data_IF_848755547739
#
_entry.id   IF_848755547739
#
_cell.length_a   1.000
_cell.length_b   1.000
_cell.length_c   1.000
_cell.angle_alpha   90.00
_cell.angle_beta   90.00
_cell.angle_gamma   90.00
#
_symmetry.space_group_name_H-M   'P 1'
#
loop_
_entity.id
_entity.type
_entity.pdbx_description
1 polymer ?
#
# COMPACT_ATOMS: atom_id res chain seq x y z
N UNK A 1 33.32 9.38 -74.57
CA UNK A 1 33.21 8.75 -73.32
C UNK A 1 33.90 9.06 -72.43
N UNK A 2 33.18 10.05 -71.57
CA UNK A 2 33.85 10.77 -70.37
C UNK A 2 33.49 10.24 -69.08
N UNK A 3 34.27 9.72 -68.37
CA UNK A 3 34.20 9.25 -66.87
C UNK A 3 34.69 10.20 -66.23
N UNK A 4 33.15 10.40 -64.96
CA UNK A 4 33.42 11.54 -64.52
C UNK A 4 33.55 10.78 -62.95
N UNK A 5 34.58 11.15 -62.29
CA UNK A 5 35.16 10.83 -60.67
C UNK A 5 33.99 11.54 -59.47
N UNK A 6 33.53 10.92 -58.76
CA UNK A 6 33.06 11.42 -57.62
C UNK A 6 33.57 11.43 -56.46
N UNK A 7 33.47 13.11 -55.76
CA UNK A 7 34.71 12.78 -54.52
C UNK A 7 33.56 11.85 -53.34
N UNK A 8 34.60 11.57 -52.34
CA UNK A 8 33.99 10.31 -51.40
C UNK A 8 33.67 11.48 -49.92
N UNK A 9 32.37 11.14 -49.47
CA UNK A 9 32.14 12.02 -48.35
C UNK A 9 33.27 11.71 -47.31
N UNK A 10 33.82 13.03 -46.73
CA UNK A 10 34.32 12.77 -45.30
C UNK A 10 33.29 12.75 -43.92
N UNK A 11 33.52 11.58 -43.52
CA UNK A 11 32.37 11.48 -42.22
C UNK A 11 33.07 12.17 -40.99
N UNK A 12 32.41 13.14 -40.07
CA UNK A 12 33.09 13.54 -39.09
C UNK A 12 32.67 12.67 -37.94
N UNK A 13 33.58 12.28 -37.43
CA UNK A 13 33.42 11.64 -35.83
C UNK A 13 33.01 12.60 -35.26
N UNK A 14 31.51 12.45 -34.67
CA UNK A 14 31.83 13.10 -33.56
C UNK A 14 31.78 12.42 -32.42
N UNK A 15 32.27 12.58 -31.39
CA UNK A 15 32.81 11.76 -29.71
C UNK A 15 31.70 12.51 -29.03
N UNK A 16 30.67 11.56 -28.95
CA UNK A 16 29.33 11.67 -27.72
C UNK A 16 30.53 11.24 -26.84
N UNK A 17 30.22 12.24 -25.58
CA UNK A 17 30.81 11.89 -24.34
C UNK A 17 30.14 10.80 -23.91
N UNK A 18 30.27 9.70 -23.67
CA UNK A 18 29.81 8.55 -22.29
C UNK A 18 29.81 8.98 -20.95
N UNK A 19 28.21 9.19 -21.35
CA UNK A 19 28.01 9.75 -19.39
C UNK A 19 27.68 8.32 -18.65
N UNK A 20 29.11 8.68 -18.10
CA UNK A 20 29.21 7.31 -17.12
C UNK A 20 28.39 7.90 -15.79
N UNK A 21 27.19 6.69 -16.21
CA UNK A 21 26.39 6.94 -14.86
C UNK A 21 26.93 6.38 -13.47
N UNK A 22 26.85 6.95 -12.73
CA UNK A 22 27.25 6.49 -11.66
C UNK A 22 26.46 4.73 -10.69
N UNK A 23 27.35 4.61 -10.35
CA UNK A 23 26.49 2.87 -9.69
C UNK A 23 25.56 3.66 -8.86
N UNK A 24 24.36 3.40 -9.05
CA UNK A 24 23.25 3.65 -7.99
C UNK A 24 23.68 3.08 -6.70
N UNK A 25 23.31 3.40 -5.99
CA UNK A 25 23.90 2.81 -4.09
C UNK A 25 22.77 2.53 -4.06
N UNK A 26 22.39 1.24 -3.52
CA UNK A 26 21.21 0.59 -3.23
C UNK A 26 20.67 0.78 -1.82
N UNK A 27 19.51 1.70 -1.77
CA UNK A 27 19.34 2.06 -0.75
C UNK A 27 19.30 1.74 0.36
N UNK A 28 19.85 1.81 1.64
CA UNK A 28 20.15 0.92 2.58
C UNK A 28 18.45 0.30 3.54
N UNK A 29 18.38 -0.45 3.91
CA UNK A 29 17.08 -1.09 4.25
C UNK A 29 16.68 0.26 5.68
N UNK A 30 15.36 0.55 5.56
CA UNK A 30 15.54 0.99 6.78
C UNK A 30 14.58 0.45 7.93
N UNK A 31 15.75 0.70 8.95
CA UNK A 31 14.75 0.06 9.87
C UNK A 31 13.22 0.67 10.93
N UNK A 32 12.34 0.23 10.70
CA UNK A 32 11.04 1.61 10.98
C UNK A 32 10.62 1.73 12.38
N UNK A 33 10.34 2.96 12.84
CA UNK A 33 9.90 3.38 14.32
C UNK A 33 8.86 3.46 14.49
N UNK A 34 8.05 3.45 15.49
CA UNK A 34 6.82 3.87 16.29
C UNK A 34 6.49 5.61 16.04
N UNK A 35 5.73 5.53 14.96
CA UNK A 35 4.64 6.78 14.91
C UNK A 35 5.92 7.50 13.96
N UNK A 36 6.73 6.60 12.95
CA UNK A 36 7.74 7.11 11.68
C UNK A 36 6.81 7.78 11.07
N UNK A 37 7.04 9.03 10.27
CA UNK A 37 6.56 9.26 8.93
C UNK A 37 7.32 9.18 7.80
N UNK A 38 6.69 8.65 6.91
CA UNK A 38 7.51 8.21 5.74
C UNK A 38 7.15 9.13 4.27
N UNK A 39 8.42 10.20 3.98
CA UNK A 39 8.16 11.01 3.28
C UNK A 39 9.05 11.12 1.47
N UNK A 40 9.73 9.80 1.40
CA UNK A 40 10.33 8.93 0.60
C UNK A 40 10.15 8.02 0.03
N UNK A 41 10.04 7.37 -0.99
CA UNK A 41 10.48 5.64 -1.31
C UNK A 41 11.25 5.22 -0.12
N UNK A 42 10.66 3.91 0.63
CA UNK A 42 11.59 3.38 1.77
C UNK A 42 11.13 1.67 1.52
N UNK A 43 11.96 1.11 1.16
CA UNK A 43 12.19 -0.39 1.33
C UNK A 43 12.72 -0.83 3.55
N UNK A 44 11.49 -1.31 4.37
CA UNK A 44 11.98 -2.12 5.31
C UNK A 44 13.31 -2.49 5.36
N UNK A 45 13.48 -2.59 6.46
CA UNK A 45 14.76 -4.04 7.29
C UNK A 45 13.95 -5.37 7.53
N UNK A 46 13.67 -6.58 6.80
CA UNK A 46 13.45 -7.09 7.84
C UNK A 46 13.37 -7.80 9.02
N UNK A 47 12.04 -8.07 9.83
CA UNK A 47 12.00 -8.11 11.27
C UNK A 47 11.04 -8.47 11.27
N UNK A 48 10.53 -8.37 12.66
CA UNK A 48 9.38 -7.99 13.45
C UNK A 48 9.40 -6.87 14.96
N UNK A 49 8.83 -5.54 14.12
CA UNK A 49 8.61 -4.33 14.68
C UNK A 49 7.06 -4.08 15.48
N UNK A 50 7.17 -3.76 16.97
CA UNK A 50 6.53 -3.39 17.82
C UNK A 50 5.92 -2.20 17.40
N UNK A 51 4.75 -1.44 16.66
CA UNK A 51 5.36 -0.17 16.64
C UNK A 51 3.51 0.19 17.08
N UNK A 52 2.79 0.47 18.44
CA UNK A 52 2.01 0.66 18.74
C UNK A 52 0.94 1.94 17.99
N UNK A 53 1.60 3.17 17.17
CA UNK A 53 1.35 4.04 16.78
C UNK A 53 1.37 3.67 14.98
N UNK A 54 1.67 2.55 15.17
CA UNK A 54 2.52 2.72 13.16
C UNK A 54 2.65 3.36 12.87
N UNK A 55 2.87 3.29 11.38
CA UNK A 55 3.44 4.30 10.32
C UNK A 55 2.71 5.36 9.70
N UNK A 56 2.97 6.14 9.13
CA UNK A 56 2.35 7.65 8.71
C UNK A 56 3.10 7.68 7.18
N UNK A 57 2.50 7.35 5.98
CA UNK A 57 2.47 8.14 5.27
C UNK A 57 2.62 9.31 4.25
N UNK A 58 3.27 10.24 4.46
CA UNK A 58 3.18 11.95 4.43
C UNK A 58 3.31 12.66 2.42
N UNK A 59 4.10 11.54 2.21
CA UNK A 59 4.27 11.95 0.57
C UNK A 59 3.41 11.66 -0.37
N UNK A 60 3.26 11.60 -1.70
CA UNK A 60 2.94 11.66 -2.74
C UNK A 60 4.20 10.82 -3.51
N UNK A 61 3.32 9.90 -4.38
CA UNK A 61 4.35 9.09 -5.26
C UNK A 61 5.49 8.35 -4.67
N UNK A 62 5.25 7.50 -3.55
CA UNK A 62 5.75 6.88 -3.02
C UNK A 62 5.56 5.35 -2.60
N UNK A 63 6.64 4.44 -2.73
CA UNK A 63 6.76 2.94 -2.44
C UNK A 63 7.14 3.19 -0.77
N UNK A 64 6.42 2.53 -0.06
CA UNK A 64 6.85 1.41 1.28
C UNK A 64 6.60 -0.10 0.82
N UNK A 65 7.76 -0.51 0.44
CA UNK A 65 8.33 -2.20 0.79
C UNK A 65 8.54 -2.47 2.04
N UNK A 66 7.82 -3.19 2.23
CA UNK A 66 7.31 -4.30 3.25
C UNK A 66 8.95 -4.68 3.50
N UNK A 67 9.06 -5.15 2.37
CA UNK A 67 10.10 -6.50 2.23
C UNK A 67 10.77 -7.52 3.28
N UNK A 68 9.18 -8.06 3.35
CA UNK A 68 8.56 -8.82 4.61
C UNK A 68 8.72 -8.52 6.07
N UNK A 69 8.81 -7.66 6.24
CA UNK A 69 8.74 -6.79 7.71
C UNK A 69 7.58 -7.24 8.30
N UNK A 70 7.40 -7.14 9.87
CA UNK A 70 5.84 -7.81 10.35
C UNK A 70 5.79 -6.53 11.14
N UNK A 71 4.96 -5.50 11.42
CA UNK A 71 4.41 -4.56 12.22
C UNK A 71 3.47 -5.25 12.77
N UNK A 72 3.79 -5.56 14.37
CA UNK A 72 2.90 -5.34 15.12
C UNK A 72 2.13 -4.37 16.10
N UNK A 73 0.84 -4.48 16.08
CA UNK A 73 0.36 -3.31 17.58
C UNK A 73 0.29 -3.97 19.10
N UNK A 74 -0.86 -3.36 19.23
CA UNK A 74 -1.46 -3.68 20.64
C UNK A 74 -2.93 -4.44 21.12
N UNK A 75 -4.04 -4.35 19.61
CA UNK A 75 -5.02 -4.41 19.40
C UNK A 75 -5.95 -3.37 18.85
N UNK A 76 -5.47 -1.72 19.40
CA UNK A 76 -6.04 -0.74 18.90
C UNK A 76 -5.04 -0.12 17.86
N UNK A 77 -5.91 1.18 17.65
CA UNK A 77 -5.15 2.16 16.08
C UNK A 77 -5.13 1.62 14.83
N UNK A 78 -3.68 1.71 14.27
CA UNK A 78 -3.70 1.38 12.39
C UNK A 78 -1.99 1.15 12.11
N UNK A 79 -2.20 0.21 11.43
CA UNK A 79 -0.39 -0.43 11.27
C UNK A 79 0.08 0.51 10.33
N UNK A 80 -0.39 1.23 9.27
CA UNK A 80 -0.27 2.23 8.30
C UNK A 80 -1.25 3.62 8.43
N UNK A 81 -0.92 4.55 7.99
CA UNK A 81 -1.80 5.47 7.69
C UNK A 81 -1.60 6.39 6.60
N UNK A 82 -2.05 6.55 5.58
CA UNK A 82 -2.46 7.55 5.05
C UNK A 82 -3.34 8.49 4.43
N UNK A 83 -3.06 9.80 4.67
CA UNK A 83 -4.37 10.86 4.18
C UNK A 83 -4.43 11.81 3.63
N UNK A 84 -5.13 12.32 2.41
CA UNK A 84 -4.77 13.34 1.41
C UNK A 84 -3.93 12.96 0.68
N UNK A 85 -3.25 11.53 0.05
CA UNK A 85 -2.05 11.12 -0.94
C UNK A 85 -2.96 10.83 -2.19
N UNK A 86 -1.58 10.44 -2.86
CA UNK A 86 -1.72 10.16 -4.38
C UNK A 86 -0.70 9.11 -4.58
N UNK A 87 -0.74 8.45 -5.89
CA UNK A 87 0.30 8.00 -6.27
C UNK A 87 1.24 6.65 -5.11
N UNK A 88 0.54 6.00 -3.73
CA UNK A 88 1.15 5.57 -2.69
C UNK A 88 1.45 3.83 -3.15
N UNK A 89 2.37 3.40 -3.58
CA UNK A 89 2.17 1.85 -3.27
C UNK A 89 2.82 1.23 -1.72
N UNK A 90 2.23 0.28 -1.17
CA UNK A 90 2.11 -0.32 -0.05
C UNK A 90 2.27 -1.62 -0.69
N UNK A 91 3.31 -2.21 -0.25
CA UNK A 91 3.66 -4.00 -0.99
C UNK A 91 4.73 -4.50 -0.25
N UNK A 92 4.22 -6.08 0.22
CA UNK A 92 4.99 -7.13 0.78
C UNK A 92 5.45 -7.03 2.42
N UNK A 93 4.37 -6.17 3.09
CA UNK A 93 4.22 -5.48 4.39
C UNK A 93 3.29 -6.90 5.28
N UNK A 94 3.76 -7.23 6.36
CA UNK A 94 3.02 -7.96 7.29
C UNK A 94 2.38 -6.94 8.66
N UNK A 95 0.83 -7.17 8.74
CA UNK A 95 1.06 -6.29 9.68
C UNK A 95 -0.38 -7.44 10.90
N UNK A 96 -0.14 -7.33 12.16
CA UNK A 96 -0.89 -7.98 13.06
C UNK A 96 -1.18 -7.35 14.11
N UNK A 97 -2.29 -7.70 14.93
CA UNK A 97 -3.02 -6.76 16.07
C UNK A 97 -3.31 -5.46 16.41
N UNK A 98 -3.68 -4.93 15.00
CA UNK A 98 -4.14 -3.47 15.27
C UNK A 98 -5.51 -3.48 15.20
N UNK A 99 -6.29 -2.31 15.14
CA UNK A 99 -7.99 -2.19 15.13
C UNK A 99 -8.20 -2.02 13.41
N UNK A 100 -7.32 -1.62 13.12
CA UNK A 100 -6.99 -1.41 11.53
C UNK A 100 -5.93 -1.59 10.83
N UNK A 101 -5.51 -2.69 9.87
CA UNK A 101 -4.44 -2.66 9.30
C UNK A 101 -3.64 -1.22 8.38
N UNK A 102 -4.49 -1.63 7.30
CA UNK A 102 -3.83 -0.26 6.27
C UNK A 102 -5.16 0.90 6.40
N UNK A 103 -5.13 1.91 6.71
CA UNK A 103 -6.02 3.11 6.43
C UNK A 103 -5.32 3.84 5.52
N UNK A 104 -6.16 4.14 4.26
CA UNK A 104 -6.64 5.45 3.39
C UNK A 104 -7.77 6.20 3.67
N UNK A 105 -7.88 7.20 3.79
CA UNK A 105 -8.60 8.63 4.01
C UNK A 105 -8.03 9.86 2.71
N UNK A 106 -9.63 9.65 1.90
CA UNK A 106 -9.32 10.77 0.70
C UNK A 106 -7.91 10.48 -0.10
N UNK A 107 -7.53 9.80 -0.36
CA UNK A 107 -6.84 9.70 -1.12
C UNK A 107 -7.36 8.85 -2.70
N UNK A 108 -6.18 8.99 -3.60
CA UNK A 108 -6.05 8.85 -5.39
C UNK A 108 -5.22 8.00 -5.72
N UNK A 109 -5.21 7.34 -6.49
CA UNK A 109 -3.96 5.82 -7.53
C UNK A 109 -2.76 5.00 -6.28
N UNK A 110 -4.16 4.29 -5.35
CA UNK A 110 -2.95 3.74 -4.36
C UNK A 110 -2.98 2.39 -4.96
N UNK A 111 -2.10 1.53 -4.68
CA UNK A 111 -1.66 0.11 -4.94
C UNK A 111 -1.36 -0.49 -3.76
N UNK A 112 -2.29 -1.11 -3.11
CA UNK A 112 -1.70 -2.23 -2.03
C UNK A 112 -1.80 -3.52 -2.67
N UNK A 113 -0.49 -4.35 -2.33
CA UNK A 113 -0.69 -5.74 -2.84
C UNK A 113 0.69 -6.21 -2.10
N UNK A 114 -0.26 -7.63 -1.72
CA UNK A 114 1.10 -8.80 -1.85
C UNK A 114 1.55 -8.82 -0.28
N UNK A 115 0.60 -7.83 0.75
CA UNK A 115 0.50 -7.71 1.76
C UNK A 115 -0.59 -9.00 2.82
N UNK A 116 0.09 -9.00 3.55
CA UNK A 116 -0.39 -9.97 4.97
C UNK A 116 -0.64 -9.03 6.05
N UNK A 117 -2.31 -9.04 5.86
CA UNK A 117 -3.17 -8.42 7.55
C UNK A 117 -3.48 -9.55 7.94
N UNK A 118 -3.72 -9.58 9.13
CA UNK A 118 -4.07 -10.40 9.99
C UNK A 118 -4.55 -10.29 11.57
N UNK A 119 -4.90 -10.81 12.18
CA UNK A 119 -5.44 -10.73 13.25
C UNK A 119 -5.90 -8.88 13.52
N UNK A 120 -6.29 -8.89 13.08
CA UNK A 120 -7.17 -7.20 13.26
C UNK A 120 -8.19 -7.22 14.68
N UNK A 121 -8.45 -6.39 15.38
CA UNK A 121 -9.68 -6.34 16.67
C UNK A 121 -11.18 -6.56 15.75
N UNK A 122 -11.44 -7.55 16.79
CA UNK A 122 -12.63 -8.09 16.08
C UNK A 122 -13.83 -7.95 17.53
N UNK A 123 -15.02 -7.68 16.71
CA UNK A 123 -15.82 -7.67 18.34
C UNK A 123 -16.21 -8.95 19.24
N UNK A 124 -16.49 -9.03 20.16
CA UNK A 124 -16.69 -10.09 20.53
C UNK A 124 -18.03 -10.41 20.29
N UNK A 125 -18.05 -11.79 20.24
CA UNK A 125 -19.67 -12.40 19.75
C UNK A 125 -20.91 -12.72 20.75
N UNK A 126 -20.89 -12.26 22.02
CA UNK A 126 -22.04 -12.40 22.90
C UNK A 126 -23.00 -11.70 22.70
N UNK A 127 -23.60 -11.02 21.97
CA UNK A 127 -24.48 -10.62 21.46
C UNK A 127 -24.34 -9.29 20.38
N UNK A 128 -23.94 -9.45 19.17
CA UNK A 128 -23.75 -8.52 18.10
C UNK A 128 -23.97 -8.74 16.99
N UNK A 129 -25.09 -8.17 15.96
CA UNK A 129 -25.56 -8.26 15.03
C UNK A 129 -24.78 -7.27 14.17
N UNK A 130 -24.06 -7.90 13.14
CA UNK A 130 -23.62 -6.92 12.13
C UNK A 130 -24.59 -5.44 11.59
N UNK A 131 -23.64 -4.57 11.88
CA UNK A 131 -24.95 -2.93 11.53
C UNK A 131 -24.21 -3.15 10.14
N UNK A 132 -25.28 -3.43 9.41
CA UNK A 132 -24.54 -3.13 7.80
C UNK A 132 -24.43 -1.58 7.21
N UNK A 133 -25.29 -0.77 8.48
CA UNK A 133 -25.25 0.15 7.88
C UNK A 133 -24.25 1.47 8.76
N UNK A 134 -23.11 0.05 9.41
CA UNK A 134 -21.94 0.72 10.46
C UNK A 134 -21.39 2.24 10.12
N UNK A 135 -20.92 3.29 10.60
CA UNK A 135 -21.04 4.52 9.70
C UNK A 135 -19.53 4.39 9.96
N UNK A 136 -18.98 5.32 8.39
CA UNK A 136 -17.48 5.12 8.47
C UNK A 136 -16.87 5.86 9.08
N UNK A 137 -17.23 6.54 10.99
CA UNK A 137 -16.40 7.25 11.78
C UNK A 137 -15.90 6.18 12.80
N UNK A 138 -17.11 5.17 13.18
CA UNK A 138 -16.53 3.62 13.72
C UNK A 138 -16.63 2.47 12.90
N UNK A 139 -15.71 2.50 12.06
CA UNK A 139 -15.84 0.97 11.24
C UNK A 139 -15.18 0.14 12.16
N UNK A 140 -15.96 -1.37 11.87
CA UNK A 140 -15.45 -2.87 12.79
C UNK A 140 -14.02 -2.51 12.08
N UNK A 141 -13.07 -3.95 12.60
CA UNK A 141 -11.78 -3.91 12.43
C UNK A 141 -11.78 -4.76 11.50
N UNK A 142 -10.57 -3.68 10.15
CA UNK A 142 -10.59 -4.59 8.82
C UNK A 142 -9.10 -4.46 8.84
N UNK A 143 -8.33 -5.13 7.84
CA UNK A 143 -7.06 -5.40 7.59
C UNK A 143 -6.93 -4.29 6.44
N UNK A 144 -8.08 -4.09 5.43
CA UNK A 144 -7.65 -2.88 4.58
C UNK A 144 -9.43 -2.11 4.89
N UNK A 145 -9.02 -0.20 5.29
CA UNK A 145 -9.95 0.23 5.23
C UNK A 145 -9.77 1.61 4.45
N UNK A 146 -10.46 1.74 3.42
CA UNK A 146 -10.55 3.16 2.57
C UNK A 146 -11.41 3.61 2.82
N UNK A 147 -11.09 5.40 2.82
CA UNK A 147 -12.68 6.00 2.61
C UNK A 147 -12.32 7.27 1.53
N UNK A 148 -13.54 8.09 0.89
CA UNK A 148 -13.25 8.79 0.38
C UNK A 148 -11.90 8.16 -0.59
N UNK A 149 -11.75 7.13 -1.14
CA UNK A 149 -10.72 6.45 -2.07
C UNK A 149 -10.90 6.37 -3.68
N UNK A 150 -10.04 6.66 -4.74
CA UNK A 150 -10.33 6.85 -6.10
C UNK A 150 -9.46 6.21 -6.60
N UNK A 151 -9.68 5.67 -7.82
CA UNK A 151 -8.69 5.39 -8.81
C UNK A 151 -7.70 3.85 -8.48
N UNK A 152 -8.08 3.20 -7.62
CA UNK A 152 -6.91 2.78 -6.71
C UNK A 152 -7.29 0.69 -6.87
N UNK A 153 -6.22 0.18 -6.21
CA UNK A 153 -5.50 -1.47 -6.32
C UNK A 153 -5.81 -1.96 -5.13
N UNK A 154 -6.23 -3.19 -5.02
CA UNK A 154 -5.82 -3.49 -3.92
C UNK A 154 -5.92 -5.43 -4.64
N UNK A 155 -5.00 -5.52 -4.69
CA UNK A 155 -4.28 -7.02 -5.13
C UNK A 155 -3.30 -7.75 -4.47
N UNK A 156 -3.67 -9.27 -4.57
CA UNK A 156 -2.88 -10.51 -4.02
C UNK A 156 -2.74 -10.11 -2.57
N UNK A 157 -3.42 -9.53 -1.30
CA UNK A 157 -3.29 -9.64 -0.31
C UNK A 157 -3.46 -10.64 -0.17
N UNK A 158 -3.29 -10.69 1.74
CA UNK A 158 -3.72 -12.32 1.85
C UNK A 158 -4.50 -11.59 3.28
N UNK A 159 -5.73 -11.27 3.44
CA UNK A 159 -6.34 -10.81 4.65
C UNK A 159 -7.02 -11.36 5.39
N UNK A 160 -6.69 -12.88 5.92
CA UNK A 160 -7.42 -13.25 6.34
C UNK A 160 -7.70 -13.50 8.24
N UNK A 161 -8.35 -14.03 8.90
CA UNK A 161 -8.61 -13.82 10.36
C UNK A 161 -9.32 -12.79 10.96
N UNK A 162 -10.07 -11.83 10.80
CA UNK A 162 -10.36 -10.85 11.74
C UNK A 162 -11.37 -10.48 11.57
N UNK A 163 -12.53 -9.46 11.71
CA UNK A 163 -14.01 -9.03 11.70
C UNK A 163 -13.70 -8.49 9.98
N UNK A 164 -13.30 -7.76 9.38
CA UNK A 164 -13.15 -7.56 8.00
C UNK A 164 -12.08 -8.01 7.30
N UNK A 165 -11.83 -8.15 6.06
CA UNK A 165 -11.04 -8.36 5.25
C UNK A 165 -10.91 -6.63 4.61
N UNK A 166 -11.37 -6.57 3.40
CA UNK A 166 -11.62 -5.25 3.12
C UNK A 166 -12.76 -4.34 3.33
N UNK A 167 -12.54 -3.05 3.40
CA UNK A 167 -13.44 -2.79 4.07
C UNK A 167 -13.32 -0.84 3.11
N UNK A 168 -14.81 -0.84 2.47
CA UNK A 168 -14.52 0.77 1.32
C UNK A 168 -15.50 1.47 1.68
N UNK A 169 -15.86 3.11 2.05
CA UNK A 169 -16.64 3.85 2.59
C UNK A 169 -16.23 4.64 1.36
N UNK A 170 -17.11 4.71 0.70
CA UNK A 170 -17.46 6.54 -0.11
C UNK A 170 -16.36 6.30 -1.13
N UNK A 171 -16.14 5.19 -2.04
CA UNK A 171 -15.03 5.01 -2.59
C UNK A 171 -15.78 5.14 -4.04
N UNK A 172 -14.95 5.11 -5.25
CA UNK A 172 -15.11 5.17 -6.24
C UNK A 172 -14.07 4.84 -7.44
N UNK A 173 -14.22 3.50 -8.20
CA UNK A 173 -13.24 2.77 -9.16
C UNK A 173 -12.19 2.42 -8.50
N UNK A 174 -12.68 1.61 -7.85
CA UNK A 174 -11.74 0.61 -6.70
C UNK A 174 -11.11 -0.78 -7.68
N UNK A 175 -9.98 -1.13 -7.91
CA UNK A 175 -9.71 -2.57 -8.25
C UNK A 175 -9.57 -3.67 -7.47
N UNK A 176 -10.08 -4.43 -7.00
CA UNK A 176 -10.08 -5.45 -6.28
C UNK A 176 -9.94 -6.80 -6.58
N UNK A 177 -8.84 -7.73 -6.75
CA UNK A 177 -8.37 -8.89 -7.56
C UNK A 177 -7.26 -9.96 -6.62
N UNK A 178 -7.78 -10.82 -6.93
CA UNK A 178 -6.52 -11.77 -6.07
C UNK A 178 -6.17 -12.03 -4.70
N UNK A 179 -7.48 -11.36 -4.03
CA UNK A 179 -7.13 -10.88 -2.47
C UNK A 179 -7.56 -12.30 -1.97
N UNK A 180 -7.24 -13.03 -1.10
CA UNK A 180 -7.77 -14.04 0.15
C UNK A 180 -8.42 -13.36 0.92
N UNK A 181 -9.69 -12.80 1.51
CA UNK A 181 -10.15 -12.47 2.43
C UNK A 181 -11.18 -13.64 3.17
N UNK A 182 -10.75 -14.98 3.44
CA UNK A 182 -11.40 -16.06 3.80
C UNK A 182 -11.70 -15.91 5.50
N UNK A 183 -12.39 -16.82 6.20
CA UNK A 183 -12.14 -16.60 7.76
C UNK A 183 -12.64 -14.97 8.63
N UNK A 184 -13.47 -14.65 8.04
CA UNK A 184 -14.26 -13.29 8.83
C UNK A 184 -15.14 -13.69 9.19
N UNK A 185 -15.10 -12.73 10.84
CA UNK A 185 -16.55 -12.92 11.33
C UNK A 185 -18.06 -12.11 10.63
N UNK A 186 -17.57 -10.68 10.06
CA UNK A 186 -18.13 -9.77 9.59
C UNK A 186 -17.84 -9.88 8.08
N UNK A 187 -17.23 -9.69 7.53
CA UNK A 187 -17.44 -9.54 5.56
C UNK A 187 -15.99 -9.61 5.32
N UNK A 188 -15.85 -9.97 4.18
CA UNK A 188 -14.96 -10.60 3.43
C UNK A 188 -14.71 -9.17 2.78
N UNK A 189 -15.20 -8.87 2.07
CA UNK A 189 -15.54 -6.89 1.12
C UNK A 189 -16.66 -6.46 1.80
N UNK A 190 -16.54 -5.65 2.04
CA UNK A 190 -17.72 -4.56 2.28
C UNK A 190 -17.44 -3.17 1.45
N UNK A 191 -18.86 -3.03 1.17
CA UNK A 191 -18.59 -1.80 0.02
C UNK A 191 -20.22 -1.15 0.50
N UNK A 192 -19.89 0.59 0.87
CA UNK A 192 -20.83 1.38 1.79
C UNK A 192 -20.61 2.63 0.74
N UNK A 193 -21.65 2.76 0.08
CA UNK A 193 -22.14 4.19 -1.00
C UNK A 193 -20.58 4.03 -2.06
N UNK A 194 -20.61 3.07 -2.40
CA UNK A 194 -19.29 2.68 -3.50
C UNK A 194 -19.16 2.44 -4.80
N UNK A 195 -18.95 3.15 -5.65
CA UNK A 195 -19.35 3.17 -7.06
C UNK A 195 -17.78 2.65 -8.20
N UNK A 196 -18.35 2.52 -9.16
CA UNK A 196 -17.60 2.77 -10.61
C UNK A 196 -17.69 3.85 -11.43
#
# INVERSE_FOLDING_TARGET
MTLRIAPAPTLLLSLVPAVCAAPSETPKPLVPRDGMSITKSVTLQPGTYVLPKGLVISADNVTLDGNGATLTGKGAGQAVLLAKRKGVTITNLKISTYKWGIVANDCEKLTIEKCRVRDTHEVESDNVWLNIRQPADDPYGAAVLFRNVKDSRIAENDVQHQQNGISLYDCSKITIEKNNASFQSGWGIHLNNTSD
#
